data_IF_497247184943
#
_entry.id   IF_497247184943
#
_cell.length_a   1.000
_cell.length_b   1.000
_cell.length_c   1.000
_cell.angle_alpha   90.00
_cell.angle_beta   90.00
_cell.angle_gamma   90.00
#
_symmetry.space_group_name_H-M   'P 1'
#
loop_
_entity.id
_entity.type
_entity.pdbx_description
1 polymer ?
#
# COMPACT_ATOMS: atom_id res chain seq x y z
N UNK A 1 10.85 0.95 -14.83
CA UNK A 1 9.78 2.00 -13.73
C UNK A 1 9.00 2.51 -14.76
N UNK A 2 7.78 2.36 -15.54
CA UNK A 2 6.92 2.55 -16.64
C UNK A 2 5.72 3.71 -16.07
N UNK A 3 5.81 4.75 -15.81
CA UNK A 3 4.70 5.43 -15.22
C UNK A 3 3.16 5.30 -16.48
N UNK A 4 2.51 4.92 -15.90
CA UNK A 4 1.36 5.11 -16.43
C UNK A 4 0.30 6.42 -16.14
N UNK A 5 -0.14 7.29 -16.50
CA UNK A 5 -0.60 8.65 -16.37
C UNK A 5 -2.06 8.13 -17.45
N UNK A 6 -3.19 7.93 -17.02
CA UNK A 6 -4.47 7.57 -17.61
C UNK A 6 -4.76 9.18 -17.53
N UNK A 7 -5.74 9.51 -18.45
CA UNK A 7 -6.58 10.53 -18.43
C UNK A 7 -7.80 10.57 -17.66
N UNK A 8 -7.92 11.13 -16.66
CA UNK A 8 -8.64 10.63 -14.97
C UNK A 8 -9.90 10.33 -15.87
N UNK A 9 -9.99 9.20 -15.74
CA UNK A 9 -11.77 8.51 -16.27
C UNK A 9 -12.41 8.95 -15.46
N UNK A 10 -13.68 10.02 -15.67
CA UNK A 10 -14.61 10.46 -14.12
C UNK A 10 -15.15 9.81 -13.74
N UNK A 11 -14.89 8.27 -14.08
CA UNK A 11 -15.97 7.38 -13.64
C UNK A 11 -15.61 5.94 -13.18
N UNK A 12 -14.05 6.14 -13.06
CA UNK A 12 -13.15 4.67 -12.84
C UNK A 12 -14.05 3.94 -11.69
N UNK A 13 -14.35 2.90 -11.66
CA UNK A 13 -14.83 2.11 -10.44
C UNK A 13 -13.30 1.73 -9.42
N UNK A 14 -13.55 0.95 -8.13
CA UNK A 14 -12.67 0.50 -7.31
C UNK A 14 -12.33 -0.64 -8.16
N UNK A 15 -13.42 -1.40 -8.88
CA UNK A 15 -12.63 -2.46 -9.75
C UNK A 15 -12.08 -2.66 -10.98
N UNK A 16 -11.94 -0.93 -11.28
CA UNK A 16 -11.19 -0.85 -13.13
C UNK A 16 -10.07 -0.58 -12.46
N UNK A 17 -9.88 0.26 -10.98
CA UNK A 17 -8.27 0.83 -10.17
C UNK A 17 -7.62 -0.95 -10.16
N UNK A 18 -8.63 -1.79 -9.15
CA UNK A 18 -7.92 -3.15 -8.98
C UNK A 18 -7.69 -3.91 -10.18
N UNK A 19 -8.55 -4.10 -11.18
CA UNK A 19 -7.87 -4.56 -12.52
C UNK A 19 -6.63 -3.91 -13.11
N UNK A 20 -6.64 -2.63 -13.06
CA UNK A 20 -5.44 -1.83 -13.91
C UNK A 20 -4.02 -2.29 -12.85
N UNK A 21 -4.07 -1.91 -12.22
CA UNK A 21 -3.15 -2.56 -10.83
C UNK A 21 -2.59 -4.16 -11.23
N UNK A 22 -3.78 -4.92 -11.14
CA UNK A 22 -3.08 -6.70 -10.75
C UNK A 22 -2.82 -6.67 -12.86
N UNK A 23 -2.92 -6.46 -13.83
CA UNK A 23 -2.37 -6.65 -15.14
C UNK A 23 -1.41 -5.34 -15.62
N UNK A 24 -0.91 -4.30 -14.65
CA UNK A 24 0.04 -3.21 -15.68
C UNK A 24 0.67 -2.45 -14.48
N UNK A 25 0.69 -2.89 -12.99
CA UNK A 25 1.75 -2.78 -12.06
C UNK A 25 2.56 -4.15 -11.74
N UNK A 26 3.87 -3.76 -11.48
CA UNK A 26 4.59 -5.05 -10.94
C UNK A 26 5.24 -4.73 -9.43
N UNK A 27 4.54 -3.93 -8.78
CA UNK A 27 4.82 -3.21 -7.56
C UNK A 27 4.13 -2.44 -6.86
N UNK A 28 2.88 -2.61 -6.05
CA UNK A 28 2.49 -1.74 -5.01
C UNK A 28 2.99 -0.93 -4.34
N UNK A 29 2.79 0.18 -3.45
CA UNK A 29 3.71 1.27 -2.36
C UNK A 29 1.96 1.59 -1.85
N UNK A 30 1.75 0.83 -0.72
CA UNK A 30 0.65 1.26 0.58
C UNK A 30 1.43 2.24 0.87
N UNK A 31 0.91 3.44 1.04
CA UNK A 31 1.43 4.64 1.74
C UNK A 31 0.04 5.12 2.80
N UNK A 32 -0.86 4.18 2.98
CA UNK A 32 -1.91 4.18 4.07
C UNK A 32 -2.20 2.41 4.01
N UNK A 33 -1.21 1.77 4.88
CA UNK A 33 -1.25 0.39 4.81
C UNK A 33 -2.53 -0.04 5.45
N UNK A 34 -3.10 0.64 6.10
CA UNK A 34 -4.76 0.22 6.96
C UNK A 34 -5.53 0.29 6.39
N UNK A 35 -5.53 1.03 4.67
CA UNK A 35 -6.84 1.63 4.17
C UNK A 35 -7.29 0.63 3.40
N UNK A 36 -9.15 0.77 3.71
CA UNK A 36 -9.45 -0.72 3.30
C UNK A 36 -9.36 -1.33 1.62
N UNK A 37 -9.22 -0.04 1.18
CA UNK A 37 -9.59 -0.12 -0.39
C UNK A 37 -7.84 0.09 -0.79
N UNK A 38 -6.69 0.28 -0.56
CA UNK A 38 -5.33 0.57 -0.42
C UNK A 38 -5.07 -0.94 -0.02
N UNK A 39 -5.36 -1.81 0.95
CA UNK A 39 -5.24 -3.39 1.27
C UNK A 39 -5.88 -4.19 0.46
N UNK A 40 -7.22 -4.08 0.33
CA UNK A 40 -7.85 -5.02 -1.22
C UNK A 40 -7.20 -4.51 -2.29
N UNK A 41 -6.99 -3.50 -3.26
CA UNK A 41 -5.70 -3.49 -4.28
C UNK A 41 -4.56 -4.25 -4.41
N UNK A 42 -3.73 -4.32 -2.95
CA UNK A 42 -2.91 -5.17 -3.11
C UNK A 42 -2.78 -6.58 -2.99
N UNK A 43 -3.72 -6.80 -2.06
CA UNK A 43 -4.31 -7.95 -1.57
C UNK A 43 -4.57 -9.18 -3.33
N UNK A 44 -5.27 -8.05 -3.72
CA UNK A 44 -6.08 -8.61 -5.58
C UNK A 44 -5.25 -8.72 -6.72
N UNK A 45 -3.81 -7.27 -6.29
CA UNK A 45 -3.06 -7.47 -7.72
C UNK A 45 -2.62 -9.12 -7.64
N UNK A 46 -2.59 -9.99 -6.75
CA UNK A 46 -1.92 -11.05 -6.97
C UNK A 46 -0.62 -11.46 -5.94
N UNK A 47 -0.22 -13.10 -6.52
CA UNK A 47 0.67 -13.55 -5.80
C UNK A 47 2.46 -13.01 -5.94
N UNK A 48 2.34 -12.79 -7.50
CA UNK A 48 3.75 -12.67 -8.25
C UNK A 48 4.11 -10.81 -8.19
N UNK A 49 3.19 -10.58 -7.04
CA UNK A 49 3.40 -8.87 -7.34
C UNK A 49 3.95 -8.18 -5.79
N UNK A 50 4.96 -7.44 -6.15
CA UNK A 50 6.30 -6.86 -5.11
C UNK A 50 5.00 -5.92 -4.14
N UNK A 51 4.77 -6.07 -3.00
CA UNK A 51 3.77 -5.40 -2.48
C UNK A 51 4.45 -5.12 -0.96
N UNK A 52 4.72 -3.55 -0.97
CA UNK A 52 5.02 -2.63 0.30
C UNK A 52 4.25 -2.27 0.99
N UNK A 53 4.19 -1.73 2.06
CA UNK A 53 3.49 -1.44 2.61
C UNK A 53 4.76 -0.68 4.53
N UNK A 54 4.13 0.48 4.19
CA UNK A 54 4.78 1.54 5.72
C UNK A 54 4.39 0.60 6.64
N UNK A 55 5.40 0.20 7.67
CA UNK A 55 5.41 0.25 9.05
C UNK A 55 4.61 0.83 10.13
N UNK A 56 5.27 2.40 9.93
CA UNK A 56 5.07 3.53 10.17
C UNK A 56 3.62 3.99 10.51
N UNK A 57 2.66 2.77 10.87
CA UNK A 57 1.24 3.71 11.29
C UNK A 57 0.54 3.14 12.80
N UNK A 58 1.93 3.24 13.96
CA UNK A 58 1.71 3.53 15.24
C UNK A 58 2.05 5.15 15.21
N UNK A 59 1.00 5.96 15.60
CA UNK A 59 1.13 6.85 16.18
C UNK A 59 1.37 6.57 17.45
N UNK A 60 1.76 7.25 18.80
CA UNK A 60 1.53 6.41 19.94
C UNK A 60 0.43 6.53 20.09
N UNK A 61 -0.65 5.83 20.51
CA UNK A 61 -1.96 5.35 20.60
C UNK A 61 -2.61 5.26 19.06
N UNK A 62 -2.00 4.46 18.06
CA UNK A 62 -2.29 4.18 16.76
C UNK A 62 -2.74 2.61 16.42
N UNK A 63 -3.12 1.98 15.16
CA UNK A 63 -3.62 0.94 14.91
C UNK A 63 -3.10 0.00 15.79
N UNK A 64 -1.81 -0.13 15.89
CA UNK A 64 -1.27 -0.86 17.01
C UNK A 64 -1.82 -1.97 17.98
N UNK A 65 -2.25 -1.25 18.72
CA UNK A 65 -2.98 -1.79 19.40
C UNK A 65 -4.42 -2.48 19.50
N UNK A 66 -4.58 -1.98 18.05
CA UNK A 66 -6.19 -3.16 17.49
C UNK A 66 -5.85 -3.97 16.22
N UNK A 67 -4.99 -3.74 15.86
CA UNK A 67 -4.17 -5.01 14.55
C UNK A 67 -2.80 -5.18 14.71
N UNK A 68 -2.97 -6.85 14.79
CA UNK A 68 -1.73 -7.75 14.48
C UNK A 68 -1.26 -7.70 13.37
N UNK A 69 -0.10 -7.32 13.51
CA UNK A 69 0.66 -7.40 11.71
C UNK A 69 0.63 -8.41 10.91
N UNK A 70 0.82 -9.48 12.39
CA UNK A 70 0.83 -10.96 11.63
C UNK A 70 -0.07 -11.20 10.60
N UNK A 71 -1.18 -11.36 11.20
CA UNK A 71 -2.28 -11.62 11.49
C UNK A 71 -3.26 -10.53 9.71
N UNK A 72 -2.88 -9.09 9.55
CA UNK A 72 -3.66 -8.34 9.11
C UNK A 72 -2.86 -8.23 7.37
N UNK A 73 -1.23 -8.55 7.63
CA UNK A 73 -0.70 -8.68 5.99
C UNK A 73 -0.05 -9.57 5.99
N UNK A 74 -0.18 -10.44 4.98
CA UNK A 74 0.25 -11.33 4.34
C UNK A 74 1.89 -11.81 4.60
N UNK A 75 2.54 -12.98 4.74
CA UNK A 75 4.11 -12.80 5.25
C UNK A 75 4.98 -12.68 3.82
N UNK A 76 4.59 -12.51 2.84
CA UNK A 76 5.16 -12.06 1.60
C UNK A 76 5.59 -10.78 1.46
N UNK A 77 4.66 -10.21 2.18
CA UNK A 77 4.72 -8.86 2.08
C UNK A 77 5.72 -8.09 2.84
N UNK A 78 6.69 -6.83 2.17
CA UNK A 78 7.77 -6.05 2.36
C UNK A 78 7.38 -5.06 3.29
N UNK A 79 7.76 -4.99 4.29
CA UNK A 79 7.89 -3.77 5.26
C UNK A 79 8.78 -2.40 4.99
N UNK A 80 8.11 -1.83 4.90
CA UNK A 80 9.23 -0.43 4.92
C UNK A 80 8.93 0.09 6.67
N UNK A 81 10.22 0.41 6.81
CA UNK A 81 10.45 0.96 7.97
C UNK A 81 11.13 2.21 7.70
N UNK A 82 10.67 3.18 8.22
CA UNK A 82 11.47 4.26 8.22
C UNK A 82 12.62 4.82 9.33
N UNK A 83 14.07 4.79 9.03
CA UNK A 83 15.02 5.30 9.53
C UNK A 83 14.41 6.25 10.80
N UNK A 84 15.18 5.56 12.35
CA UNK A 84 15.01 6.15 13.47
C UNK A 84 15.36 7.88 13.37
N UNK A 85 16.34 7.87 12.59
CA UNK A 85 16.84 9.47 12.66
C UNK A 85 16.41 10.64 11.22
N UNK A 86 15.53 9.38 10.55
CA UNK A 86 14.83 10.22 9.55
C UNK A 86 14.14 11.83 9.88
N UNK A 87 14.44 12.70 9.82
CA UNK A 87 13.90 14.36 9.68
C UNK A 87 12.95 15.02 8.38
N UNK A 88 12.08 14.99 8.35
CA UNK A 88 11.11 16.05 7.37
C UNK A 88 12.24 17.18 7.09
N UNK A 89 12.90 17.63 5.87
CA UNK A 89 13.58 18.59 5.49
C UNK A 89 12.26 19.68 6.20
N UNK A 90 12.81 20.57 6.72
CA UNK A 90 12.41 22.06 6.93
C UNK A 90 11.52 22.69 5.44
N UNK A 91 10.54 23.33 5.85
CA UNK A 91 10.09 24.23 4.99
C UNK A 91 10.69 25.36 4.40
#
# INVERSE_FOLDING_TARGET
MRLYVTNAIRSATPAVDFAFVQYNCDSVILTASASTFGWWTAFLAGPHKNIYYNTVFSKPNGIEKELNVTDFFPPEWIPLTMPSDFRLPTS
#
